data_IF_477971990706
#
_entry.id   IF_477971990706
#
_cell.length_a   1.000
_cell.length_b   1.000
_cell.length_c   1.000
_cell.angle_alpha   90.00
_cell.angle_beta   90.00
_cell.angle_gamma   90.00
#
_symmetry.space_group_name_H-M   'P 1'
#
loop_
_entity.id
_entity.type
_entity.pdbx_description
1 polymer ?
#
# COMPACT_ATOMS: atom_id res chain seq x y z
N UNK A 1 14.93 6.77 -12.70
CA UNK A 1 14.90 5.30 -13.15
C UNK A 1 15.80 4.94 -11.63
N UNK A 2 15.01 3.44 -11.06
CA UNK A 2 15.02 3.02 -9.84
C UNK A 2 16.17 2.37 -9.76
N UNK A 3 17.03 1.99 -8.73
CA UNK A 3 18.47 1.24 -8.44
C UNK A 3 17.64 0.11 -8.76
N UNK A 4 18.34 -1.03 -9.24
CA UNK A 4 18.09 -2.53 -8.89
C UNK A 4 17.95 -3.14 -7.33
N UNK A 5 19.16 -2.33 -6.67
CA UNK A 5 18.67 -3.37 -5.13
C UNK A 5 17.62 -2.47 -4.81
N UNK A 6 17.30 -1.83 -4.71
CA UNK A 6 16.01 -0.44 -4.19
C UNK A 6 14.49 -1.35 -4.86
N UNK A 7 14.90 -1.79 -6.57
CA UNK A 7 13.50 -2.56 -6.90
C UNK A 7 13.22 -4.01 -6.46
N UNK A 8 14.46 -4.62 -6.23
CA UNK A 8 14.22 -5.66 -5.27
C UNK A 8 14.05 -5.63 -4.14
N UNK A 9 14.32 -4.42 -3.17
CA UNK A 9 13.52 -3.91 -1.85
C UNK A 9 12.10 -3.86 -1.67
N UNK A 10 11.68 -3.16 -2.98
CA UNK A 10 10.37 -2.85 -3.04
C UNK A 10 9.51 -4.28 -3.24
N UNK A 11 10.10 -4.94 -4.21
CA UNK A 11 9.51 -6.36 -3.74
C UNK A 11 9.54 -7.28 -2.59
N UNK A 12 9.83 -6.86 -2.29
CA UNK A 12 10.17 -7.38 -0.62
C UNK A 12 9.14 -6.92 0.00
N UNK A 13 9.28 -5.55 0.49
CA UNK A 13 8.23 -4.55 0.92
C UNK A 13 6.84 -5.25 0.40
N UNK A 14 6.67 -5.17 -0.63
CA UNK A 14 5.18 -5.50 -1.30
C UNK A 14 4.95 -6.69 -0.21
N UNK A 15 5.89 -7.89 -0.54
CA UNK A 15 5.51 -9.44 0.14
C UNK A 15 5.10 -9.25 1.52
N UNK A 16 6.20 -8.47 2.42
CA UNK A 16 5.71 -8.27 4.13
C UNK A 16 4.39 -7.96 4.09
N UNK A 17 4.20 -6.92 2.94
CA UNK A 17 2.97 -6.45 3.05
C UNK A 17 1.65 -7.03 3.36
N UNK A 18 2.09 -8.14 2.38
CA UNK A 18 1.01 -9.24 1.71
C UNK A 18 0.58 -10.06 2.74
N UNK A 19 1.71 -10.30 3.71
CA UNK A 19 1.34 -11.10 5.00
C UNK A 19 0.39 -10.61 5.53
N UNK A 20 -0.73 -12.20 6.03
CA UNK A 20 -1.64 -11.52 6.78
C UNK A 20 -1.07 -11.00 8.54
N UNK A 21 -0.95 -9.70 9.17
CA UNK A 21 -0.67 -9.21 10.10
C UNK A 21 -1.89 -8.84 11.08
N UNK A 22 -3.05 -9.07 10.69
CA UNK A 22 -4.28 -8.58 11.39
C UNK A 22 -4.57 -7.31 11.51
N UNK A 23 -4.59 -6.34 10.94
CA UNK A 23 -4.54 -4.91 10.12
C UNK A 23 -5.99 -4.60 10.99
N UNK A 24 -6.09 -4.18 12.35
CA UNK A 24 -7.02 -3.58 12.99
C UNK A 24 -6.94 -1.47 12.38
N UNK A 25 -8.10 -1.70 11.75
CA UNK A 25 -7.97 0.14 11.19
C UNK A 25 -9.37 0.67 11.98
N UNK A 26 -9.12 1.54 12.04
CA UNK A 26 -10.50 2.55 12.87
C UNK A 26 -11.04 2.80 11.71
N UNK A 27 -12.79 2.20 11.61
CA UNK A 27 -13.58 2.47 10.58
C UNK A 27 -13.36 4.33 9.94
N UNK A 28 -13.17 4.22 8.99
CA UNK A 28 -13.28 6.02 8.24
C UNK A 28 -14.82 5.97 7.78
N UNK A 29 -15.05 7.05 8.45
CA UNK A 29 -16.56 7.22 7.92
C UNK A 29 -16.76 7.36 6.49
N UNK A 30 -17.75 6.21 6.19
CA UNK A 30 -18.11 6.26 4.68
C UNK A 30 -18.18 7.93 3.90
N UNK A 31 -19.19 8.78 4.53
CA UNK A 31 -18.97 9.87 3.79
C UNK A 31 -17.64 10.75 4.02
N UNK A 32 -16.79 10.50 4.27
CA UNK A 32 -15.45 11.42 4.10
C UNK A 32 -15.09 10.40 2.85
N UNK A 33 -14.88 9.25 2.85
CA UNK A 33 -14.02 8.59 1.89
C UNK A 33 -14.74 7.98 0.24
N UNK A 34 -16.38 8.34 0.76
CA UNK A 34 -16.91 8.02 -1.08
C UNK A 34 -16.54 6.82 -1.29
N UNK A 35 -16.62 5.49 -1.00
CA UNK A 35 -16.30 3.85 -1.47
C UNK A 35 -17.71 2.86 -1.38
N UNK A 36 -17.49 2.47 -2.41
CA UNK A 36 -18.49 2.02 -3.00
C UNK A 36 -19.39 0.48 -2.15
N UNK A 37 -18.34 -0.24 -1.74
CA UNK A 37 -18.26 -1.44 -0.92
C UNK A 37 -17.10 -1.57 0.12
N UNK A 38 -17.00 -2.00 1.32
CA UNK A 38 -16.12 -2.31 2.09
C UNK A 38 -14.66 -2.91 1.88
N UNK A 39 -15.30 -3.37 0.52
CA UNK A 39 -14.07 -4.28 -0.12
C UNK A 39 -13.48 -3.42 -0.93
N UNK A 40 -14.26 -2.41 -1.63
CA UNK A 40 -13.47 -1.60 -2.00
C UNK A 40 -12.61 -0.73 -1.39
N UNK A 41 -13.04 -0.16 -0.28
CA UNK A 41 -12.12 0.76 0.86
C UNK A 41 -11.08 -0.65 1.74
N UNK A 42 -11.32 -1.58 1.70
CA UNK A 42 -10.18 -3.04 2.40
C UNK A 42 -8.94 -2.61 1.25
N UNK A 43 -9.64 -3.01 -0.18
CA UNK A 43 -8.55 -3.00 -0.90
C UNK A 43 -7.85 -1.12 -1.12
N UNK A 44 -8.41 -0.25 -1.34
CA UNK A 44 -7.97 0.93 -1.63
C UNK A 44 -6.65 1.27 -0.26
N UNK A 45 -7.36 1.16 1.20
CA UNK A 45 -6.29 0.93 2.59
C UNK A 45 -5.56 0.53 1.95
N UNK A 46 -5.69 -0.90 1.62
CA UNK A 46 -4.25 -1.70 1.56
C UNK A 46 -3.14 -1.25 0.67
N UNK A 47 -3.90 -1.00 -0.81
CA UNK A 47 -2.35 -0.49 -2.01
C UNK A 47 -2.28 0.63 -1.63
N UNK A 48 -2.81 1.92 -0.72
CA UNK A 48 -2.23 2.83 -0.34
C UNK A 48 -1.19 2.72 1.01
N UNK A 49 -1.49 1.86 1.77
CA UNK A 49 -0.53 1.14 2.83
C UNK A 49 0.90 0.56 1.92
N UNK A 50 0.45 -0.17 1.12
CA UNK A 50 1.86 -0.60 0.58
C UNK A 50 2.71 0.81 -0.29
N UNK A 51 2.27 1.31 -0.68
CA UNK A 51 2.66 2.81 -1.91
C UNK A 51 3.32 3.36 -0.79
N UNK A 52 2.42 3.80 0.48
CA UNK A 52 3.27 4.57 1.47
C UNK A 52 4.62 4.27 2.10
N UNK A 53 4.33 2.91 2.65
CA UNK A 53 5.72 1.87 3.03
C UNK A 53 6.71 1.78 1.96
N UNK A 54 6.64 1.90 0.23
CA UNK A 54 7.70 2.11 -0.40
C UNK A 54 8.26 3.64 -0.51
N UNK A 55 7.28 4.64 -0.78
CA UNK A 55 7.66 6.03 -0.42
C UNK A 55 8.83 6.24 0.54
N UNK A 56 8.15 5.69 1.75
CA UNK A 56 8.41 6.61 3.31
C UNK A 56 10.33 5.55 3.14
N UNK A 57 9.86 4.22 2.52
CA UNK A 57 11.68 3.46 1.97
C UNK A 57 12.82 4.33 1.66
N UNK A 58 12.12 5.18 0.31
CA UNK A 58 12.92 6.11 -0.62
C UNK A 58 13.24 6.89 -0.06
N UNK A 59 12.47 8.07 0.78
CA UNK A 59 12.59 8.72 1.80
C UNK A 59 13.65 8.81 2.71
N UNK A 60 13.25 7.74 3.08
CA UNK A 60 14.42 7.17 4.42
C UNK A 60 15.88 6.71 3.77
N UNK A 61 16.01 6.24 2.76
CA UNK A 61 17.59 5.47 1.92
C UNK A 61 17.71 7.22 0.90
N UNK A 62 17.28 7.77 0.65
CA UNK A 62 17.94 8.65 -0.21
C UNK A 62 17.66 9.95 0.50
N UNK A 63 17.29 10.43 2.02
CA UNK A 63 16.96 11.62 2.50
C UNK A 63 16.42 12.84 1.98
N UNK A 64 15.32 12.50 0.69
CA UNK A 64 14.64 13.25 -0.50
C UNK A 64 13.09 12.60 -0.66
N UNK A 65 12.51 13.05 -1.12
CA UNK A 65 11.19 13.01 -1.74
C UNK A 65 11.52 12.47 -3.43
N UNK A 66 10.79 11.46 -3.45
CA UNK A 66 11.21 10.78 -4.70
C UNK A 66 10.67 11.82 -5.82
N UNK A 67 11.50 11.49 -7.44
CA UNK A 67 11.07 12.57 -8.16
C UNK A 67 10.29 11.99 -9.13
N UNK A 68 9.14 12.51 -9.88
CA UNK A 68 8.45 12.28 -11.02
C UNK A 68 8.39 11.26 -11.10
N UNK A 69 9.38 10.31 -12.08
CA UNK A 69 9.97 9.36 -12.38
C UNK A 69 9.85 8.45 -11.30
N UNK A 70 10.72 7.87 -10.90
CA UNK A 70 10.70 7.28 -9.40
C UNK A 70 9.21 7.02 -9.06
N UNK A 71 8.58 8.18 -8.79
CA UNK A 71 7.14 8.07 -8.41
C UNK A 71 6.42 6.99 -9.44
N UNK A 72 6.34 7.16 -10.44
CA UNK A 72 5.51 6.51 -11.41
C UNK A 72 6.26 5.41 -11.87
N UNK A 73 7.52 4.89 -11.14
CA UNK A 73 8.06 3.71 -11.28
C UNK A 73 7.88 2.89 -10.14
N UNK A 74 7.99 3.27 -8.79
CA UNK A 74 7.29 2.93 -7.82
C UNK A 74 5.78 2.49 -8.19
N UNK A 75 4.88 3.42 -8.76
CA UNK A 75 3.54 3.05 -8.89
C UNK A 75 3.19 1.93 -9.58
N UNK A 76 4.12 1.97 -10.63
CA UNK A 76 4.00 0.60 -11.85
C UNK A 76 4.24 -0.33 -10.97
N UNK A 77 5.17 -0.67 -9.88
CA UNK A 77 5.95 -1.71 -9.23
C UNK A 77 4.78 -2.34 -8.38
N UNK A 78 4.29 -1.44 -7.28
CA UNK A 78 2.85 -1.69 -6.56
C UNK A 78 1.42 -2.12 -7.90
N UNK A 79 1.61 -1.41 -8.73
CA UNK A 79 0.12 -2.24 -9.78
C UNK A 79 0.42 -3.16 -10.35
N UNK A 80 1.50 -3.56 -10.81
CA UNK A 80 1.74 -4.82 -11.15
C UNK A 80 1.48 -6.41 -9.72
N UNK A 81 1.38 -5.79 -9.15
CA UNK A 81 1.17 -6.57 -7.80
C UNK A 81 -0.65 -6.52 -7.19
N UNK A 82 -1.39 -5.59 -7.81
CA UNK A 82 -2.53 -5.51 -7.59
C UNK A 82 -3.63 -6.51 -6.83
N UNK A 83 -3.44 -7.57 -8.49
CA UNK A 83 -4.30 -8.71 -7.72
C UNK A 83 -3.51 -9.72 -6.69
N UNK A 84 -2.89 -9.74 -6.30
CA UNK A 84 -1.90 -10.33 -5.14
C UNK A 84 -2.54 -9.45 -3.89
N UNK A 85 -2.64 -7.98 -4.06
CA UNK A 85 -2.96 -7.29 -2.86
C UNK A 85 -4.75 -7.52 -2.92
N UNK A 86 -5.45 -7.91 -4.11
CA UNK A 86 -6.86 -7.78 -3.88
C UNK A 86 -6.87 -9.33 -3.26
N UNK A 87 -5.97 -10.34 -2.82
CA UNK A 87 -6.44 -11.49 -2.32
C UNK A 87 -5.78 -11.40 -1.33
N UNK A 88 -4.87 -10.17 -0.42
CA UNK A 88 -4.73 -10.07 0.60
C UNK A 88 -5.15 -9.18 1.61
N UNK A 89 -6.45 -8.56 1.13
CA UNK A 89 -7.47 -7.77 1.74
C UNK A 89 -8.24 -8.83 2.63
N UNK A 90 -8.39 -9.50 2.26
CA UNK A 90 -9.62 -10.25 3.23
C UNK A 90 -9.34 -10.30 4.91
N UNK A 91 -7.76 -10.27 5.32
CA UNK A 91 -6.98 -9.99 6.62
C UNK A 91 -8.06 -8.49 7.55
N UNK A 92 -8.01 -7.52 6.88
CA UNK A 92 -8.22 -6.25 7.33
C UNK A 92 -9.66 -6.46 8.18
N UNK A 93 -10.20 -6.06 9.36
CA UNK A 93 -10.97 -5.84 10.15
C UNK A 93 -11.67 -4.20 10.52
N UNK A 94 -12.57 -3.94 9.98
CA UNK A 94 -12.75 -2.72 10.65
C UNK A 94 -13.02 -2.76 11.99
N UNK A 95 -12.47 -1.83 13.28
CA UNK A 95 -13.08 -1.20 14.38
C UNK A 95 -14.72 -0.10 14.59
N UNK A 96 -15.71 -0.70 14.64
CA UNK A 96 -16.15 0.55 14.94
C UNK A 96 -16.15 0.99 16.08
N UNK A 97 -16.38 2.26 16.11
CA UNK A 97 -16.55 2.73 17.54
C UNK A 97 -18.10 2.51 17.77
N UNK A 98 -18.57 2.14 19.37
CA UNK A 98 -19.56 2.40 19.70
C UNK A 98 -19.75 3.56 20.13
#
# INVERSE_FOLDING_TARGET
>A
MLEKGFKEKIESLIDECLEPHGIQTLECEKEYWNYRSDDDFKYGHKAGVVIGIVIGYYIAKYDKSPADDDMIEMNKMVETRMGDIKKSYSDIRFIHKE
#
